data_IF_561055148734
#
_entry.id   IF_561055148734
#
_cell.length_a   1.000
_cell.length_b   1.000
_cell.length_c   1.000
_cell.angle_alpha   90.00
_cell.angle_beta   90.00
_cell.angle_gamma   90.00
#
_symmetry.space_group_name_H-M   'P 1'
#
loop_
_entity.id
_entity.type
_entity.pdbx_description
1 polymer ?
#
# COMPACT_ATOMS: atom_id res chain seq x y z
N UNK A 1 8.63 0.75 -16.53
CA UNK A 1 8.63 2.03 -15.21
C UNK A 1 6.91 3.15 -15.81
N UNK A 2 6.87 3.20 -17.38
CA UNK A 2 6.17 4.27 -17.94
C UNK A 2 4.54 3.41 -17.72
N UNK A 3 4.72 2.31 -18.06
CA UNK A 3 3.16 1.62 -18.51
C UNK A 3 2.79 0.91 -16.71
N UNK A 4 3.50 0.49 -16.10
CA UNK A 4 3.15 0.18 -14.48
C UNK A 4 2.59 1.99 -14.20
N UNK A 5 2.85 2.98 -13.91
CA UNK A 5 2.84 4.22 -13.79
C UNK A 5 0.89 4.86 -14.25
N UNK A 6 1.01 4.75 -15.54
CA UNK A 6 -0.18 4.61 -16.63
C UNK A 6 -0.86 3.92 -15.64
N UNK A 7 -0.89 2.43 -15.67
CA UNK A 7 -2.20 1.14 -14.77
C UNK A 7 -2.56 1.50 -13.56
N UNK A 8 -1.85 1.96 -12.87
CA UNK A 8 -2.23 2.55 -11.56
C UNK A 8 -3.01 3.99 -11.46
N UNK A 9 -2.51 5.08 -12.59
CA UNK A 9 -2.97 5.96 -12.09
C UNK A 9 -4.64 5.97 -12.90
N UNK A 10 -4.72 4.68 -14.12
CA UNK A 10 -6.35 4.10 -14.15
C UNK A 10 -7.43 3.53 -13.17
N UNK A 11 -5.86 2.79 -12.59
CA UNK A 11 -6.89 2.52 -11.50
C UNK A 11 -7.32 3.07 -10.56
N UNK A 12 -6.51 4.16 -9.96
CA UNK A 12 -6.84 5.00 -9.27
C UNK A 12 -8.17 5.76 -9.64
N UNK A 13 -8.70 5.76 -10.87
CA UNK A 13 -9.70 6.71 -11.93
C UNK A 13 -10.39 6.27 -11.49
N UNK A 14 -10.44 4.39 -11.66
CA UNK A 14 -11.63 3.36 -11.96
C UNK A 14 -12.18 3.79 -10.10
N UNK A 15 -11.46 2.95 -9.22
CA UNK A 15 -11.77 3.61 -8.00
C UNK A 15 -12.87 4.71 -7.43
N UNK A 16 -12.37 5.80 -8.00
CA UNK A 16 -13.12 7.00 -7.38
C UNK A 16 -14.32 6.88 -8.59
N UNK A 17 -14.27 6.43 -9.95
CA UNK A 17 -15.77 6.30 -10.51
C UNK A 17 -16.39 5.39 -10.04
N UNK A 18 -16.06 4.51 -8.93
CA UNK A 18 -16.58 3.12 -8.21
C UNK A 18 -17.07 3.76 -6.77
N UNK A 19 -16.93 5.09 -7.01
CA UNK A 19 -17.88 5.96 -5.34
C UNK A 19 -19.07 5.39 -4.78
N UNK A 20 -19.83 4.93 -6.09
CA UNK A 20 -21.41 4.41 -5.32
C UNK A 20 -21.45 2.99 -5.14
N UNK A 21 -20.51 2.47 -5.17
CA UNK A 21 -20.61 0.69 -4.77
C UNK A 21 -19.67 1.05 -3.21
N UNK A 22 -19.94 -0.11 -2.61
CA UNK A 22 -19.51 -0.44 -1.09
C UNK A 22 -18.50 -0.56 -1.25
N UNK A 23 -17.46 -0.04 -0.63
CA UNK A 23 -15.86 -0.81 -0.30
C UNK A 23 -15.40 -1.95 -0.45
N UNK A 24 -16.17 -2.24 0.16
CA UNK A 24 -16.04 -4.23 0.40
C UNK A 24 -16.23 -4.94 -0.76
N UNK A 25 -17.16 -4.21 -2.42
CA UNK A 25 -16.87 -5.27 -3.07
C UNK A 25 -16.13 -4.36 -4.11
N UNK A 26 -15.38 -3.00 -4.01
CA UNK A 26 -13.84 -2.77 -4.42
C UNK A 26 -12.74 -3.58 -4.47
N UNK A 27 -12.85 -3.97 -3.04
CA UNK A 27 -12.38 -4.72 -2.41
C UNK A 27 -12.08 -5.62 -2.97
N UNK A 28 -13.36 -6.82 -2.37
CA UNK A 28 -13.14 -8.07 -3.32
C UNK A 28 -12.69 -8.43 -4.86
N UNK A 29 -13.40 -7.22 -5.74
CA UNK A 29 -13.15 -7.53 -7.10
C UNK A 29 -11.56 -7.34 -7.41
N UNK A 30 -10.93 -6.29 -6.56
CA UNK A 30 -9.56 -5.52 -6.77
C UNK A 30 -8.45 -7.35 -6.32
N UNK A 31 -9.38 -8.08 -5.07
CA UNK A 31 -8.54 -9.28 -4.32
C UNK A 31 -8.46 -10.23 -5.47
N UNK A 32 -9.58 -10.19 -5.92
CA UNK A 32 -10.22 -11.75 -7.07
C UNK A 32 -9.61 -11.30 -7.74
N UNK A 33 -9.33 -10.75 -8.98
CA UNK A 33 -8.98 -10.24 -10.07
C UNK A 33 -6.89 -10.06 -9.98
N UNK A 34 -6.69 -9.96 -8.47
CA UNK A 34 -4.96 -9.79 -8.30
C UNK A 34 -5.20 -11.50 -7.92
N UNK A 35 -5.75 -12.50 -7.71
CA UNK A 35 -5.48 -13.57 -7.80
C UNK A 35 -4.93 -14.25 -9.22
N UNK A 36 -5.72 -13.92 -10.27
CA UNK A 36 -5.33 -14.45 -12.03
C UNK A 36 -3.68 -14.12 -12.30
N UNK A 37 -3.17 -13.21 -12.08
CA UNK A 37 -1.72 -12.60 -12.81
C UNK A 37 -1.00 -13.62 -11.81
N UNK A 38 -1.14 -13.67 -10.33
CA UNK A 38 -0.81 -14.02 -9.00
C UNK A 38 -0.75 -16.08 -9.47
N UNK A 39 -1.29 -16.57 -9.62
CA UNK A 39 -1.61 -18.21 -10.24
C UNK A 39 -1.09 -18.38 -11.55
N UNK A 40 -0.67 -17.68 -12.53
CA UNK A 40 0.25 -17.71 -13.89
C UNK A 40 1.77 -17.67 -13.03
N UNK A 41 2.26 -17.07 -12.22
CA UNK A 41 3.62 -17.08 -11.17
C UNK A 41 3.69 -18.19 -10.49
N UNK A 42 2.82 -18.81 -9.94
CA UNK A 42 3.26 -19.90 -9.17
C UNK A 42 3.85 -21.50 -10.09
N UNK A 43 4.82 -21.69 -9.58
CA UNK A 43 5.89 -22.38 -10.54
C UNK A 43 5.09 -24.08 -9.68
N UNK A 44 4.94 -24.73 -10.56
CA UNK A 44 3.96 -26.03 -10.37
C UNK A 44 3.89 -26.71 -9.69
N UNK A 45 5.70 -26.79 -9.36
CA UNK A 45 6.17 -27.67 -8.68
C UNK A 45 6.34 -27.41 -6.96
N UNK A 46 5.97 -26.11 -6.95
CA UNK A 46 6.26 -25.85 -5.18
C UNK A 46 4.67 -25.47 -4.44
N UNK A 47 4.04 -26.10 -4.89
CA UNK A 47 2.61 -25.83 -3.92
C UNK A 47 2.71 -26.32 -2.93
N UNK A 48 3.50 -26.95 -2.47
CA UNK A 48 3.47 -27.96 -0.99
C UNK A 48 4.35 -27.00 -0.12
N UNK A 49 5.06 -25.98 -0.81
CA UNK A 49 6.18 -24.79 -0.13
C UNK A 49 5.04 -23.93 0.45
N UNK A 50 3.50 -23.68 0.03
CA UNK A 50 2.20 -22.82 0.79
C UNK A 50 2.17 -23.30 2.19
N UNK A 51 2.64 -24.50 2.20
CA UNK A 51 2.21 -25.34 4.02
C UNK A 51 3.53 -25.34 4.90
N UNK A 52 4.54 -24.92 4.22
CA UNK A 52 5.79 -24.56 5.03
C UNK A 52 6.61 -23.65 5.55
N UNK A 53 5.76 -22.29 5.29
CA UNK A 53 6.02 -20.94 5.57
C UNK A 53 6.15 -21.08 7.25
N UNK A 54 7.39 -20.43 7.93
CA UNK A 54 8.18 -20.05 9.06
C UNK A 54 7.83 -18.93 9.51
N UNK A 55 6.97 -18.16 8.75
CA UNK A 55 7.30 -16.61 9.11
C UNK A 55 5.54 -16.00 9.05
N UNK A 56 4.53 -16.78 9.64
CA UNK A 56 3.65 -16.81 8.85
C UNK A 56 2.85 -15.17 10.57
N UNK A 57 3.70 -14.89 11.03
CA UNK A 57 3.39 -13.77 11.74
C UNK A 57 3.68 -12.41 10.99
N UNK A 58 5.00 -12.72 10.56
CA UNK A 58 5.18 -11.53 9.64
C UNK A 58 3.76 -11.48 8.34
N UNK A 59 3.78 -12.67 7.42
CA UNK A 59 2.68 -12.45 6.39
C UNK A 59 1.14 -11.72 7.21
N UNK A 60 1.14 -12.35 8.21
CA UNK A 60 -0.11 -11.89 8.92
C UNK A 60 -0.09 -10.13 9.02
N UNK A 61 1.18 -10.04 9.83
CA UNK A 61 1.08 -8.15 10.04
C UNK A 61 1.29 -7.60 8.66
N UNK A 62 1.83 -7.83 7.60
CA UNK A 62 2.37 -7.54 6.06
C UNK A 62 0.49 -7.27 6.09
N UNK A 63 -0.15 -8.48 6.13
CA UNK A 63 -1.40 -8.14 5.20
C UNK A 63 -2.23 -7.85 5.90
N UNK A 64 -2.07 -7.33 7.71
CA UNK A 64 -3.03 -6.50 8.16
C UNK A 64 -2.74 -4.87 8.04
N UNK A 65 -1.16 -4.64 7.72
CA UNK A 65 -0.94 -3.65 7.68
C UNK A 65 -1.34 -3.00 5.95
N UNK A 66 -1.27 -4.06 5.23
CA UNK A 66 -1.64 -3.53 3.93
C UNK A 66 -3.02 -3.70 3.46
N UNK A 67 -3.89 -4.09 4.55
CA UNK A 67 -5.48 -3.95 3.90
C UNK A 67 -5.89 -2.71 4.41
N UNK A 68 -5.26 -2.53 5.78
CA UNK A 68 -5.19 -1.15 6.30
C UNK A 68 -5.14 0.15 5.58
N UNK A 69 -3.54 0.31 4.88
CA UNK A 69 -3.17 0.99 4.32
C UNK A 69 -4.38 1.05 2.92
N UNK A 70 -4.91 0.12 1.96
CA UNK A 70 -5.72 -0.33 1.05
C UNK A 70 -6.75 0.05 1.78
N UNK A 71 -7.59 0.12 2.50
CA UNK A 71 -8.90 0.63 2.94
C UNK A 71 -8.65 2.56 3.09
N UNK A 72 -7.69 2.95 3.84
CA UNK A 72 -7.25 4.06 3.73
C UNK A 72 -7.50 4.82 2.28
N UNK A 73 -6.97 4.33 1.36
CA UNK A 73 -6.51 5.22 0.21
C UNK A 73 -7.87 4.93 -0.29
N UNK A 74 -8.35 3.82 -0.38
CA UNK A 74 -10.05 4.00 -1.06
C UNK A 74 -10.83 4.84 -0.71
N UNK A 75 -11.52 4.41 0.56
CA UNK A 75 -11.91 5.77 1.53
C UNK A 75 -11.48 7.34 1.08
N UNK A 76 -9.97 7.34 1.04
CA UNK A 76 -9.72 8.86 0.41
C UNK A 76 -9.82 9.31 -0.74
N UNK A 77 -9.67 8.52 -1.77
CA UNK A 77 -10.02 8.78 -3.01
C UNK A 77 -11.52 8.59 -3.79
N UNK A 78 -12.63 8.67 -2.57
CA UNK A 78 -13.42 8.85 -2.47
C UNK A 78 -14.03 10.08 -2.33
N UNK A 79 -13.94 10.46 -1.19
CA UNK A 79 -14.23 11.24 -0.36
C UNK A 79 -13.53 12.59 -1.20
N UNK A 80 -12.03 12.70 -1.04
CA UNK A 80 -11.07 13.54 -1.68
C UNK A 80 -10.74 13.77 -3.22
N UNK A 81 -10.35 15.14 -3.84
CA UNK A 81 -10.03 15.24 -5.05
C UNK A 81 -9.02 14.46 -4.65
N UNK A 82 -8.86 13.54 -6.60
CA UNK A 82 -7.59 12.54 -6.41
C UNK A 82 -6.59 13.38 -6.50
N UNK A 83 -6.49 14.75 -7.49
CA UNK A 83 -5.41 14.97 -7.51
C UNK A 83 -4.53 15.38 -5.98
N UNK A 84 -5.16 15.67 -4.90
CA UNK A 84 -4.84 15.83 -3.61
C UNK A 84 -4.25 14.37 -2.75
N UNK A 85 -5.37 13.40 -3.47
CA UNK A 85 -4.93 11.85 -2.80
C UNK A 85 -3.75 11.65 -3.61
N UNK A 86 -3.51 11.50 -4.36
CA UNK A 86 -2.49 11.07 -5.06
C UNK A 86 -1.09 11.88 -4.69
N UNK A 87 -0.60 13.12 -4.89
CA UNK A 87 0.20 14.05 -4.34
C UNK A 87 0.45 13.57 -2.80
N UNK A 88 -0.55 13.99 -1.85
CA UNK A 88 -0.18 12.82 -0.34
C UNK A 88 0.12 12.03 -0.80
N UNK A 89 0.07 11.10 -0.87
CA UNK A 89 0.27 9.37 -1.47
C UNK A 89 1.38 8.95 -2.06
N UNK A 90 2.23 10.47 -2.68
CA UNK A 90 4.12 10.17 -3.22
C UNK A 90 4.64 10.66 -1.81
N UNK A 91 4.22 10.60 -0.54
CA UNK A 91 4.92 11.09 0.81
C UNK A 91 5.30 9.30 0.88
N UNK A 92 4.92 8.40 0.61
CA UNK A 92 5.39 7.04 0.81
C UNK A 92 6.68 6.86 1.14
N UNK A 93 7.31 6.98 -0.04
CA UNK A 93 9.02 7.07 -0.29
C UNK A 93 9.23 7.56 1.28
N UNK A 94 9.17 9.11 1.63
CA UNK A 94 9.79 9.54 2.58
C UNK A 94 9.59 8.37 3.70
N UNK A 95 8.11 8.28 4.08
CA UNK A 95 7.70 7.24 5.08
C UNK A 95 9.14 5.89 5.23
N UNK A 96 8.74 5.09 4.29
CA UNK A 96 9.77 4.10 3.94
C UNK A 96 11.19 4.45 4.40
N UNK A 97 11.92 5.61 3.64
CA UNK A 97 13.03 6.04 4.28
C UNK A 97 13.37 6.14 5.50
N UNK A 98 12.42 6.62 6.44
CA UNK A 98 12.61 6.97 7.46
C UNK A 98 12.31 5.62 8.57
N UNK A 99 11.25 4.70 8.07
CA UNK A 99 11.00 3.61 8.96
C UNK A 99 12.36 2.73 8.92
N UNK A 100 12.82 2.78 7.67
CA UNK A 100 13.69 1.75 7.29
C UNK A 100 15.40 2.38 8.34
N UNK A 101 15.67 3.54 8.50
CA UNK A 101 16.31 3.42 9.45
C UNK A 101 16.40 2.86 11.04
N UNK A 102 14.62 2.92 11.52
CA UNK A 102 14.34 2.23 12.53
C UNK A 102 14.45 0.97 12.17
N UNK A 103 13.76 0.31 11.54
CA UNK A 103 13.68 -1.39 11.48
C UNK A 103 14.40 -2.00 10.64
N UNK A 104 15.29 -1.29 9.67
CA UNK A 104 16.29 -2.10 9.38
C UNK A 104 17.80 -1.85 9.78
N UNK A 105 17.68 -0.49 10.43
CA UNK A 105 18.93 -0.07 10.78
C UNK A 105 20.09 0.14 9.89
N UNK A 106 19.27 1.15 8.77
CA UNK A 106 20.46 1.29 7.62
C UNK A 106 20.05 2.62 7.90
N UNK A 107 21.63 2.56 7.62
CA UNK A 107 22.43 4.20 7.54
C UNK A 107 21.83 4.96 6.33
N UNK A 108 21.69 5.89 6.43
CA UNK A 108 21.12 7.09 5.81
C UNK A 108 22.03 8.36 5.98
N UNK A 109 22.64 8.69 4.87
CA UNK A 109 23.31 9.76 4.38
C UNK A 109 22.50 11.05 4.50
N UNK A 110 23.26 12.08 4.89
CA UNK A 110 22.55 13.19 4.86
C UNK A 110 21.66 14.12 4.02
N UNK A 111 22.32 13.16 2.44
CA UNK A 111 21.65 13.60 1.46
C UNK A 111 19.74 13.54 0.81
N UNK A 112 19.76 11.97 1.79
CA UNK A 112 18.59 11.33 2.12
C UNK A 112 17.88 12.06 2.95
N UNK A 113 18.36 12.59 4.30
CA UNK A 113 17.71 13.36 4.80
C UNK A 113 16.99 14.67 4.72
N UNK A 114 17.76 15.16 3.95
CA UNK A 114 17.70 16.58 2.92
C UNK A 114 16.76 16.69 2.18
N UNK A 115 16.46 15.11 1.61
CA UNK A 115 15.42 14.90 0.63
C UNK A 115 14.15 14.80 1.81
N UNK A 116 14.50 13.69 2.42
CA UNK A 116 12.73 13.62 3.24
C UNK A 116 12.00 15.24 3.88
N UNK A 117 13.08 15.64 4.56
CA UNK A 117 13.07 17.02 4.78
C UNK A 117 12.08 18.11 3.98
N UNK A 118 12.82 18.15 2.90
CA UNK A 118 11.95 19.21 1.50
C UNK A 118 10.62 18.08 1.43
N UNK A 119 10.76 16.95 0.96
CA UNK A 119 9.52 16.23 0.56
C UNK A 119 8.04 16.08 1.75
N UNK A 120 8.26 16.60 3.04
CA UNK A 120 7.51 16.51 4.09
C UNK A 120 7.53 18.22 4.29
N UNK A 121 8.07 18.73 3.46
CA UNK A 121 7.51 20.55 3.29
C UNK A 121 6.53 20.37 2.47
N UNK A 122 7.12 19.79 1.00
CA UNK A 122 6.12 20.00 0.14
C UNK A 122 4.70 18.88 0.37
N UNK A 123 4.96 18.02 1.40
CA UNK A 123 3.49 17.49 1.94
C UNK A 123 2.59 18.49 2.34
N UNK A 124 3.52 19.24 3.67
CA UNK A 124 2.16 20.11 4.32
C UNK A 124 1.60 21.55 3.95
N UNK A 125 2.47 21.79 2.54
CA UNK A 125 2.15 22.78 1.37
C UNK A 125 0.72 22.62 0.95
N UNK A 126 0.74 21.30 0.52
CA UNK A 126 -0.32 20.83 -0.49
C UNK A 126 -1.25 20.25 0.85
N UNK A 127 -1.06 19.92 1.53
CA UNK A 127 -2.27 19.63 3.07
C UNK A 127 -2.96 20.87 3.01
N UNK A 128 -2.59 21.62 3.10
CA UNK A 128 -3.15 23.40 3.25
C UNK A 128 -3.99 23.24 4.50
N UNK A 129 -3.17 23.18 5.80
CA UNK A 129 -3.96 22.66 6.91
C UNK A 129 -4.39 24.09 7.24
N UNK A 130 -4.53 25.22 7.18
CA UNK A 130 -4.65 26.45 7.69
C UNK A 130 -5.97 27.20 6.71
N UNK A 131 -6.35 27.03 5.76
CA UNK A 131 -7.27 27.71 4.99
C UNK A 131 -8.73 27.38 5.13
N UNK A 132 -9.13 26.30 5.13
CA UNK A 132 -10.60 25.46 5.17
C UNK A 132 -11.42 24.73 5.94
N UNK A 133 -10.62 25.00 7.15
CA UNK A 133 -10.95 23.62 8.27
C UNK A 133 -10.19 22.56 8.04
N UNK A 134 -9.75 22.16 9.45
CA UNK A 134 -8.83 20.74 9.29
C UNK A 134 -10.04 19.71 8.92
N UNK A 135 -9.77 19.12 7.84
CA UNK A 135 -10.56 17.79 7.17
C UNK A 135 -9.64 16.98 7.39
N UNK A 136 -10.30 15.88 8.38
CA UNK A 136 -9.50 14.69 9.44
C UNK A 136 -9.20 13.74 8.15
N UNK A 137 -10.17 13.57 6.68
CA UNK A 137 -10.16 12.79 5.77
C UNK A 137 -8.86 13.33 5.20
N UNK A 138 -8.08 14.42 5.23
CA UNK A 138 -6.58 14.03 4.78
C UNK A 138 -5.34 13.59 5.45
N UNK A 139 -6.04 12.81 6.55
CA UNK A 139 -5.24 11.72 7.32
C UNK A 139 -4.97 10.77 6.60
N UNK A 140 -5.81 10.15 5.53
CA UNK A 140 -6.23 8.92 5.18
C UNK A 140 -4.73 8.77 4.30
N UNK A 141 -4.66 9.94 3.18
CA UNK A 141 -3.23 9.23 2.54
C UNK A 141 -2.58 9.40 3.19
N UNK A 142 -1.85 9.58 4.15
CA UNK A 142 -0.88 9.39 5.18
C UNK A 142 -0.97 8.00 6.21
N UNK A 143 -1.70 7.54 6.79
CA UNK A 143 -2.09 6.25 7.27
C UNK A 143 -1.60 5.30 6.04
N UNK A 144 -1.98 6.01 4.46
CA UNK A 144 -1.79 5.03 3.67
C UNK A 144 0.07 4.97 3.26
N UNK A 145 0.50 6.14 3.76
CA UNK A 145 1.49 6.21 3.51
C UNK A 145 2.62 5.04 4.75
N UNK A 146 2.23 5.22 5.88
CA UNK A 146 2.63 4.64 6.59
C UNK A 146 2.46 3.06 6.70
N UNK A 147 1.45 2.47 6.48
CA UNK A 147 0.82 1.13 6.06
C UNK A 147 1.89 0.65 4.82
N UNK A 148 2.22 1.50 3.72
CA UNK A 148 2.84 1.19 2.63
C UNK A 148 4.37 0.99 2.72
N UNK A 149 4.93 1.80 3.86
CA UNK A 149 6.05 1.58 4.28
C UNK A 149 6.55 0.56 5.51
N UNK A 150 5.23 -0.05 6.41
CA UNK A 150 5.22 -1.06 6.70
C UNK A 150 5.66 -2.29 5.72
N UNK A 151 4.70 -2.51 4.71
CA UNK A 151 4.36 -3.76 3.90
C UNK A 151 5.38 -3.59 3.19
N UNK A 152 6.55 -2.38 2.59
CA UNK A 152 7.76 -2.73 1.81
C UNK A 152 8.71 -2.97 2.31
N UNK A 153 8.83 -2.66 3.68
CA UNK A 153 10.27 -3.22 4.51
C UNK A 153 9.77 -4.50 5.46
N UNK A 154 8.33 -4.99 5.11
CA UNK A 154 8.29 -6.70 5.76
C UNK A 154 8.32 -7.47 4.32
N UNK A 155 8.24 -6.74 3.66
CA UNK A 155 8.53 -7.60 1.99
C UNK A 155 10.07 -7.48 2.15
N UNK A 156 10.70 -6.76 1.88
CA UNK A 156 12.14 -6.91 2.16
C UNK A 156 12.50 -7.86 2.94
N UNK A 157 12.02 -7.98 3.79
CA UNK A 157 12.54 -8.78 5.13
C UNK A 157 12.15 -10.79 4.43
N UNK A 158 10.82 -11.04 4.41
CA UNK A 158 10.02 -11.77 3.78
C UNK A 158 10.91 -12.15 2.66
N UNK A 159 11.17 -11.47 1.77
CA UNK A 159 11.85 -11.91 0.19
C UNK A 159 13.13 -12.94 0.16
N UNK A 160 13.78 -12.17 1.48
CA UNK A 160 15.11 -13.02 1.95
C UNK A 160 15.14 -14.40 1.61
N UNK A 161 13.69 -15.11 2.13
CA UNK A 161 13.89 -16.36 2.54
C UNK A 161 12.49 -17.26 2.01
N UNK A 162 11.15 -16.39 1.62
CA UNK A 162 9.89 -16.69 0.76
C UNK A 162 10.02 -15.83 -0.45
N UNK A 163 9.70 -16.80 -1.37
CA UNK A 163 9.30 -16.03 -2.98
C UNK A 163 8.23 -15.59 -3.10
N UNK A 164 8.43 -14.61 -3.33
CA UNK A 164 7.63 -13.12 -3.70
C UNK A 164 5.97 -13.42 -4.63
N UNK A 165 6.09 -14.78 -5.18
CA UNK A 165 4.73 -15.07 -5.31
C UNK A 165 3.60 -15.88 -4.55
N UNK A 166 4.56 -16.52 -3.07
CA UNK A 166 3.80 -16.57 -1.99
C UNK A 166 3.21 -15.37 -1.08
N UNK A 167 4.06 -14.56 -1.05
CA UNK A 167 4.06 -13.04 -0.17
C UNK A 167 2.78 -12.32 -0.98
N UNK A 168 2.27 -12.15 -2.45
CA UNK A 168 1.30 -11.71 -3.13
C UNK A 168 0.41 -12.47 -2.17
N UNK A 169 -0.06 -13.96 -2.86
CA UNK A 169 -1.08 -14.91 -2.53
C UNK A 169 -1.73 -14.87 -0.99
N UNK A 170 -0.90 -14.70 -0.27
CA UNK A 170 -1.47 -14.49 1.33
C UNK A 170 -1.90 -12.89 1.34
N UNK A 171 -1.37 -12.07 0.47
CA UNK A 171 -2.19 -11.00 0.55
C UNK A 171 -3.29 -10.20 -0.13
N UNK A 172 -3.38 -10.83 -1.66
CA UNK A 172 -4.74 -11.18 -2.17
C UNK A 172 -5.73 -11.75 -1.62
N UNK A 173 -5.70 -12.98 -0.98
CA UNK A 173 -6.37 -13.88 -0.43
C UNK A 173 -7.00 -12.96 0.54
N UNK A 174 -6.26 -12.28 1.69
CA UNK A 174 -6.77 -11.45 2.96
C UNK A 174 -7.54 -10.24 2.36
N UNK A 175 -7.47 -9.45 1.21
CA UNK A 175 -8.18 -8.40 0.47
C UNK A 175 -9.23 -8.91 -0.19
N UNK A 176 -9.15 -10.28 -0.79
CA UNK A 176 -11.04 -10.80 -1.05
C UNK A 176 -11.59 -11.33 0.31
N UNK A 177 -11.31 -12.11 1.47
CA UNK A 177 -11.91 -12.32 2.25
C UNK A 177 -12.25 -11.13 3.11
N UNK A 178 -11.43 -10.03 3.22
CA UNK A 178 -11.70 -8.97 3.93
C UNK A 178 -12.94 -7.83 3.18
N UNK A 179 -12.81 -8.07 1.75
CA UNK A 179 -14.03 -7.65 0.50
C UNK A 179 -15.25 -7.79 1.13
N UNK A 180 -15.49 -9.24 1.12
CA UNK A 180 -16.59 -10.28 1.23
C UNK A 180 -17.30 -10.15 2.92
N UNK A 181 -16.62 -9.53 3.74
CA UNK A 181 -16.81 -9.33 5.07
C UNK A 181 -17.16 -8.18 5.19
N UNK A 182 -17.54 -7.19 4.17
CA UNK A 182 -17.86 -5.93 4.24
C UNK A 182 -19.24 -5.41 3.26
#
# INVERSE_FOLDING_TARGET
MFLSVCTFSVMDLLVKWSSDYPTGEVLFFRGFFGLLPTYFLIPKNKLKTFYTTTRSKEHLFRCLMGLMALIAIVVALRELPLAVVVSLSYAAPLFITVLSIFLLSEKVGIFRWLAVLIGFIGVIIIAEPGFKGMNYLYFLPLIFCIGMAFVTITIRKLSTTEPIWLISIFFTITISIAGLAT
#
